data_IF_935889226579
#
_entry.id   IF_935889226579
#
_cell.length_a   1.000
_cell.length_b   1.000
_cell.length_c   1.000
_cell.angle_alpha   90.00
_cell.angle_beta   90.00
_cell.angle_gamma   90.00
#
_symmetry.space_group_name_H-M   'P 1'
#
loop_
_entity.id
_entity.type
_entity.pdbx_description
1 polymer ?
#
# COMPACT_ATOMS: atom_id res chain seq x y z
N UNK A 1 30.40 -5.20 11.10
CA UNK A 1 29.49 -4.59 11.56
C UNK A 1 30.00 -3.40 12.53
N UNK A 2 30.41 -4.05 13.76
CA UNK A 2 30.60 -3.07 14.83
C UNK A 2 32.24 -2.50 15.12
N UNK A 3 33.06 -3.01 13.96
CA UNK A 3 34.62 -2.68 13.64
C UNK A 3 34.19 -0.97 13.04
N UNK A 4 33.42 -1.12 12.37
CA UNK A 4 32.98 0.48 11.71
C UNK A 4 32.57 1.54 12.99
N UNK A 5 31.85 1.00 14.07
CA UNK A 5 31.96 1.92 15.11
C UNK A 5 33.28 1.95 16.18
N UNK A 6 33.93 0.75 16.78
CA UNK A 6 34.83 1.32 17.35
C UNK A 6 36.39 -0.18 16.99
N UNK A 7 37.07 0.34 17.43
CA UNK A 7 38.32 -0.40 17.60
C UNK A 7 38.31 -1.40 18.71
N UNK A 8 38.26 -0.72 19.33
CA UNK A 8 38.58 -1.61 20.69
C UNK A 8 37.08 -2.58 21.27
N UNK A 9 36.94 -3.80 20.64
CA UNK A 9 35.95 -4.91 20.57
C UNK A 9 36.34 -5.87 21.34
N UNK A 10 35.84 -6.64 22.44
CA UNK A 10 35.96 -8.08 23.10
C UNK A 10 34.66 -8.70 22.85
N UNK A 11 34.41 -9.50 22.21
CA UNK A 11 33.30 -10.81 21.83
C UNK A 11 33.29 -11.61 23.50
N UNK A 12 32.55 -11.62 24.17
CA UNK A 12 32.13 -12.42 25.35
C UNK A 12 31.02 -13.48 25.05
N UNK A 13 31.55 -14.79 25.04
CA UNK A 13 30.75 -15.68 24.32
C UNK A 13 30.33 -16.25 26.09
N UNK A 14 30.22 -15.74 26.88
CA UNK A 14 29.63 -16.60 28.56
C UNK A 14 29.59 -17.92 28.68
N UNK A 15 30.85 -18.47 28.27
CA UNK A 15 31.10 -19.80 28.43
C UNK A 15 31.46 -19.91 26.56
N UNK A 16 30.82 -21.78 26.84
CA UNK A 16 31.56 -22.08 25.34
C UNK A 16 30.78 -21.52 24.12
N UNK A 17 31.78 -20.47 23.43
CA UNK A 17 31.33 -20.68 21.96
C UNK A 17 31.79 -21.48 20.77
N UNK A 18 30.50 -22.13 20.42
CA UNK A 18 30.55 -23.15 18.87
C UNK A 18 30.97 -22.14 17.79
N UNK A 19 32.37 -21.32 18.05
CA UNK A 19 32.40 -20.56 16.65
C UNK A 19 33.51 -21.48 15.77
N UNK A 20 32.85 -21.92 14.42
CA UNK A 20 34.08 -22.22 13.48
C UNK A 20 34.99 -22.16 13.29
N UNK A 21 36.18 -22.31 12.31
CA UNK A 21 37.70 -22.25 12.67
C UNK A 21 38.08 -20.80 12.07
N UNK A 22 37.39 -20.65 11.06
CA UNK A 22 36.86 -19.18 9.81
C UNK A 22 36.18 -18.58 10.72
N UNK A 23 35.27 -18.44 11.54
CA UNK A 23 35.17 -16.92 12.41
C UNK A 23 36.13 -16.64 13.29
N UNK A 24 36.62 -17.83 13.78
CA UNK A 24 38.03 -17.26 15.18
C UNK A 24 38.84 -16.78 13.97
N UNK A 25 39.37 -16.79 13.16
CA UNK A 25 40.22 -16.45 11.96
C UNK A 25 39.92 -15.05 12.05
N UNK A 26 38.89 -14.47 11.54
CA UNK A 26 37.91 -13.79 11.04
C UNK A 26 38.24 -12.82 12.56
N UNK A 27 37.55 -13.00 13.27
CA UNK A 27 38.09 -12.32 14.78
C UNK A 27 39.44 -11.66 15.18
N UNK A 28 40.45 -12.67 15.18
CA UNK A 28 41.63 -12.54 14.84
C UNK A 28 42.11 -11.65 13.94
N UNK A 29 41.65 -11.44 12.82
CA UNK A 29 41.85 -10.60 11.89
C UNK A 29 41.78 -9.39 12.05
N UNK A 30 40.58 -9.06 13.01
CA UNK A 30 39.57 -7.80 13.20
C UNK A 30 40.25 -7.42 14.28
N UNK A 31 41.27 -8.01 14.80
CA UNK A 31 41.62 -8.18 16.18
C UNK A 31 40.63 -7.71 17.56
N UNK A 32 39.86 -8.72 17.05
CA UNK A 32 39.11 -8.83 18.42
C UNK A 32 39.27 -10.09 19.06
N UNK A 33 39.32 -9.84 20.44
CA UNK A 33 39.32 -10.47 21.68
C UNK A 33 38.05 -11.60 21.93
N UNK A 34 38.27 -12.87 21.79
CA UNK A 34 37.15 -13.62 22.31
C UNK A 34 37.48 -14.03 23.75
N UNK A 35 36.90 -14.03 24.70
CA UNK A 35 36.47 -14.06 25.99
C UNK A 35 35.06 -15.21 25.99
N UNK A 36 35.46 -16.26 26.77
CA UNK A 36 34.68 -17.69 26.93
C UNK A 36 34.72 -18.23 28.56
N UNK A 37 35.01 -17.17 28.98
CA UNK A 37 34.81 -17.26 30.35
C UNK A 37 33.25 -16.85 30.91
N UNK A 38 32.61 -17.78 31.86
CA UNK A 38 31.36 -17.06 32.26
C UNK A 38 31.38 -15.82 33.01
N UNK A 39 30.63 -14.84 32.96
CA UNK A 39 29.94 -13.42 33.31
C UNK A 39 29.24 -14.01 34.52
N UNK A 40 30.18 -13.05 35.71
CA UNK A 40 29.42 -13.59 36.84
C UNK A 40 28.21 -12.02 37.35
N UNK A 41 28.88 -10.56 36.61
CA UNK A 41 28.12 -9.47 37.25
C UNK A 41 28.50 -8.63 36.09
N UNK A 42 27.64 -7.58 36.10
CA UNK A 42 28.35 -6.66 35.42
C UNK A 42 28.45 -5.65 36.43
N UNK A 43 29.33 -4.36 36.90
CA UNK A 43 30.24 -3.69 37.21
C UNK A 43 29.43 -1.82 36.61
N UNK A 44 28.84 -1.37 37.75
CA UNK A 44 28.76 -0.21 37.17
C UNK A 44 28.46 1.28 38.51
N UNK A 45 28.94 1.87 38.07
CA UNK A 45 28.91 3.37 38.69
C UNK A 45 27.81 4.30 38.18
N UNK A 46 27.05 5.13 38.77
CA UNK A 46 25.98 6.22 38.49
C UNK A 46 25.74 5.83 37.13
N UNK A 47 24.92 4.34 36.94
CA UNK A 47 24.39 3.96 36.14
C UNK A 47 25.43 3.70 34.55
N UNK A 48 26.60 3.80 34.56
CA UNK A 48 27.54 4.06 33.37
C UNK A 48 28.60 2.35 33.53
N UNK A 49 28.02 1.58 32.66
CA UNK A 49 28.93 0.60 33.06
C UNK A 49 30.60 0.64 32.95
N UNK A 50 31.07 0.25 33.87
CA UNK A 50 32.38 0.45 34.36
C UNK A 50 33.24 -1.42 34.23
N UNK A 51 32.93 -2.40 33.90
CA UNK A 51 33.35 -3.44 33.80
C UNK A 51 32.47 -4.34 33.46
N UNK A 52 32.81 -5.76 33.19
CA UNK A 52 32.76 -7.30 33.36
C UNK A 52 33.36 -7.81 34.52
N UNK A 53 32.41 -8.92 35.55
CA UNK A 53 33.35 -9.22 36.22
C UNK A 53 32.83 -11.03 35.76
N UNK A 54 34.22 -11.73 35.71
CA UNK A 54 34.18 -13.28 34.98
C UNK A 54 33.94 -14.08 36.74
N UNK A 55 33.57 -15.02 35.96
CA UNK A 55 33.14 -16.35 37.65
C UNK A 55 34.62 -16.86 38.16
N UNK A 56 36.08 -16.27 37.09
CA UNK A 56 37.29 -16.35 37.77
C UNK A 56 37.73 -15.04 38.59
N UNK A 57 36.58 -14.15 38.69
CA UNK A 57 36.56 -13.19 39.28
C UNK A 57 37.93 -11.96 38.93
N UNK A 58 37.95 -12.13 37.11
CA UNK A 58 38.82 -10.95 36.85
C UNK A 58 37.48 -10.40 36.05
N UNK A 59 37.98 -9.17 35.95
CA UNK A 59 37.80 -7.88 35.70
C UNK A 59 38.33 -7.43 34.44
N UNK A 60 37.23 -7.22 33.47
CA UNK A 60 37.38 -6.54 31.96
C UNK A 60 36.93 -4.97 32.00
N UNK A 61 37.59 -4.47 31.85
CA UNK A 61 37.14 -2.63 32.07
C UNK A 61 36.29 -2.72 30.86
N UNK A 62 35.45 -2.05 31.03
CA UNK A 62 34.13 -1.67 29.81
C UNK A 62 33.32 -0.50 29.63
N UNK A 63 32.96 0.22 28.62
CA UNK A 63 31.88 1.60 28.73
C UNK A 63 30.92 1.06 28.38
N UNK A 64 30.90 -0.11 28.02
CA UNK A 64 29.69 -0.42 26.63
C UNK A 64 29.37 -2.24 26.50
N UNK A 65 28.22 -2.28 26.51
CA UNK A 65 27.87 -3.74 26.15
C UNK A 65 26.95 -3.37 25.00
N UNK A 66 27.26 -4.84 24.17
CA UNK A 66 25.85 -5.07 22.86
C UNK A 66 25.70 -6.54 23.52
N UNK A 67 24.29 -6.43 23.12
CA UNK A 67 23.64 -7.81 23.60
C UNK A 67 22.86 -8.33 22.01
N UNK A 68 22.95 -9.56 21.92
CA UNK A 68 22.10 -9.94 20.75
C UNK A 68 21.43 -11.63 21.74
N UNK A 69 20.35 -10.70 22.60
CA UNK A 69 19.39 -11.78 22.73
C UNK A 69 18.48 -12.44 21.83
N UNK A 70 17.69 -13.97 22.60
CA UNK A 70 16.95 -14.56 21.72
C UNK A 70 15.68 -13.59 21.66
N UNK A 71 15.40 -13.06 21.03
CA UNK A 71 13.50 -12.92 20.95
C UNK A 71 12.73 -14.16 20.90
N UNK A 72 11.59 -13.69 22.21
CA UNK A 72 10.65 -14.58 21.87
C UNK A 72 9.16 -13.75 21.79
N UNK A 73 8.40 -14.45 21.33
CA UNK A 73 6.78 -13.98 20.77
C UNK A 73 6.17 -13.65 22.52
N UNK A 74 5.58 -12.40 23.03
CA UNK A 74 5.24 -11.66 23.83
C UNK A 74 4.20 -12.66 24.43
N UNK A 75 3.55 -13.28 23.96
CA UNK A 75 2.16 -14.17 24.16
C UNK A 75 2.40 -15.23 23.41
N UNK A 76 1.77 -16.39 23.67
CA UNK A 76 1.26 -17.62 23.06
C UNK A 76 0.24 -17.31 21.80
N UNK A 77 -0.76 -15.82 22.18
CA UNK A 77 -1.85 -15.52 21.53
C UNK A 77 -2.01 -16.15 19.79
N UNK A 78 -0.64 -15.96 19.09
CA UNK A 78 -0.35 -15.92 18.12
C UNK A 78 -0.56 -17.62 17.35
N UNK A 79 0.34 -18.58 17.96
CA UNK A 79 0.28 -20.05 18.51
C UNK A 79 -1.62 -20.77 18.78
N UNK A 80 -2.26 -20.09 19.87
CA UNK A 80 -3.36 -20.24 20.21
C UNK A 80 -4.35 -19.98 18.86
N UNK A 81 -4.23 -19.25 18.15
CA UNK A 81 -5.51 -18.80 16.92
C UNK A 81 -4.72 -19.53 15.87
N UNK A 82 -3.75 -20.41 15.62
CA UNK A 82 -3.23 -21.26 14.91
C UNK A 82 -2.64 -20.92 14.16
N UNK A 83 -1.64 -19.66 14.28
CA UNK A 83 -0.76 -18.83 13.28
C UNK A 83 0.79 -20.03 13.02
N UNK A 84 0.93 -20.11 11.70
CA UNK A 84 2.27 -20.66 11.18
C UNK A 84 3.49 -19.42 12.03
N UNK A 85 4.13 -20.31 12.56
CA UNK A 85 5.74 -19.88 12.70
C UNK A 85 6.45 -20.29 12.26
N UNK A 86 7.57 -19.08 11.76
CA UNK A 86 9.08 -19.30 11.00
C UNK A 86 9.66 -19.40 11.97
N UNK A 87 11.12 -19.24 11.50
CA UNK A 87 12.32 -18.75 12.13
C UNK A 87 12.32 -18.11 13.30
N UNK A 88 12.82 -18.14 14.74
CA UNK A 88 13.22 -17.52 15.41
C UNK A 88 11.66 -17.06 16.17
N UNK A 89 10.81 -17.91 15.69
CA UNK A 89 9.09 -17.11 16.14
C UNK A 89 8.35 -16.65 16.01
N UNK A 90 8.45 -16.30 14.80
CA UNK A 90 8.08 -15.03 13.83
C UNK A 90 6.30 -15.76 13.10
N UNK A 91 5.76 -14.79 13.36
CA UNK A 91 4.62 -15.49 12.92
C UNK A 91 4.45 -15.31 11.15
N UNK A 92 4.51 -16.01 10.31
CA UNK A 92 4.13 -15.96 8.60
C UNK A 92 3.05 -14.97 8.66
N UNK A 93 3.07 -14.50 7.34
CA UNK A 93 2.41 -13.20 6.76
C UNK A 93 2.64 -12.96 5.37
N UNK A 94 2.04 -12.79 4.85
CA UNK A 94 2.29 -12.03 3.07
C UNK A 94 2.18 -10.67 2.68
N UNK A 95 2.45 -10.15 1.98
CA UNK A 95 3.14 -9.30 1.61
C UNK A 95 1.82 -7.82 2.39
N UNK A 96 0.49 -8.61 2.38
CA UNK A 96 -0.81 -7.10 3.31
C UNK A 96 -0.57 -7.23 4.54
N UNK A 97 0.19 -8.46 5.41
CA UNK A 97 0.48 -8.66 6.24
C UNK A 97 -0.70 -9.44 7.04
N UNK A 98 -0.95 -10.26 6.10
CA UNK A 98 -2.22 -11.33 6.51
C UNK A 98 -1.48 -12.84 6.75
N UNK A 99 -2.03 -13.30 7.67
CA UNK A 99 -1.52 -14.32 7.97
C UNK A 99 -2.23 -15.57 7.16
N UNK A 100 -1.94 -16.88 7.51
CA UNK A 100 -2.60 -17.97 6.74
C UNK A 100 -4.04 -18.02 6.68
N UNK A 101 -4.57 -17.57 7.88
CA UNK A 101 -5.85 -17.08 8.92
C UNK A 101 -6.41 -16.44 8.25
N UNK A 102 -7.68 -16.44 7.61
CA UNK A 102 -7.96 -15.36 6.71
C UNK A 102 -8.65 -14.37 7.64
N UNK A 103 -8.25 -12.92 7.59
CA UNK A 103 -8.82 -12.03 8.56
C UNK A 103 -8.39 -11.74 10.02
N UNK A 104 -7.27 -12.43 10.15
CA UNK A 104 -6.04 -12.31 10.96
C UNK A 104 -4.89 -11.92 10.79
N UNK A 105 -4.63 -10.69 11.00
CA UNK A 105 -3.10 -10.27 10.92
C UNK A 105 -2.19 -9.68 11.71
N UNK A 106 -0.40 -9.77 11.24
CA UNK A 106 0.60 -9.50 12.38
C UNK A 106 1.35 -8.52 11.67
N UNK A 107 1.43 -8.02 13.27
CA UNK A 107 2.65 -6.39 12.18
C UNK A 107 3.56 -5.93 13.31
N UNK A 108 4.77 -5.38 13.14
CA UNK A 108 6.15 -5.45 13.89
C UNK A 108 6.38 -6.43 14.18
N UNK A 109 7.03 -6.31 15.22
CA UNK A 109 8.24 -7.76 15.92
C UNK A 109 7.67 -8.93 15.92
N UNK A 110 6.14 -9.20 16.07
CA UNK A 110 5.84 -10.70 15.84
C UNK A 110 5.84 -11.01 14.49
N UNK A 111 6.08 -10.33 13.47
CA UNK A 111 6.10 -10.55 12.37
C UNK A 111 7.25 -10.03 11.49
N UNK A 112 8.34 -9.90 11.91
CA UNK A 112 9.23 -8.92 11.50
C UNK A 112 10.17 -9.79 12.08
N UNK A 113 11.61 -9.76 11.57
CA UNK A 113 13.11 -9.36 12.21
C UNK A 113 13.67 -8.47 12.63
N UNK A 114 13.02 -7.58 12.10
CA UNK A 114 13.57 -6.38 11.82
C UNK A 114 12.99 -5.53 13.35
N UNK A 115 13.17 -5.32 14.13
CA UNK A 115 12.72 -4.88 15.70
C UNK A 115 13.07 -3.32 15.44
N UNK A 116 12.77 -2.25 14.47
CA UNK A 116 12.36 -1.09 14.31
C UNK A 116 10.96 -0.70 13.93
N UNK A 117 11.25 0.77 14.87
CA UNK A 117 9.72 1.46 14.99
C UNK A 117 9.76 1.87 13.72
N UNK A 118 10.02 2.27 12.64
CA UNK A 118 9.58 2.38 11.53
C UNK A 118 8.91 1.38 10.29
N UNK A 119 9.46 0.17 10.60
CA UNK A 119 8.82 -0.86 9.75
C UNK A 119 7.41 -1.31 10.92
N UNK A 120 7.49 -1.37 12.15
CA UNK A 120 6.39 -1.44 12.70
C UNK A 120 5.26 -1.17 11.88
N UNK A 121 5.97 0.16 12.08
CA UNK A 121 4.38 1.85 11.44
C UNK A 121 3.77 1.07 10.11
N UNK A 122 5.39 1.20 8.91
CA UNK A 122 5.02 0.61 7.50
C UNK A 122 3.95 -0.85 7.61
N UNK A 123 3.92 -1.36 8.61
CA UNK A 123 3.15 -2.91 8.04
C UNK A 123 1.64 -2.55 9.03
N UNK A 124 2.08 -1.69 10.07
CA UNK A 124 0.49 -1.69 10.93
C UNK A 124 -0.21 -0.87 9.35
N UNK A 125 0.53 0.42 8.65
CA UNK A 125 -0.60 0.80 7.98
C UNK A 125 -0.59 -0.20 6.80
N UNK A 126 0.05 -1.25 5.66
CA UNK A 126 -0.56 -2.19 4.78
C UNK A 126 -1.26 -2.47 5.64
N UNK A 127 -1.29 -3.33 7.11
CA UNK A 127 -2.27 -4.39 7.02
C UNK A 127 -3.82 -3.68 7.36
N UNK A 128 -3.98 -2.16 8.28
CA UNK A 128 -4.96 -1.41 7.92
C UNK A 128 -5.74 -1.07 7.04
N UNK A 129 -5.27 -1.09 5.91
CA UNK A 129 -5.52 -0.42 4.44
C UNK A 129 -6.37 -1.85 3.69
N UNK A 130 -5.30 -2.83 4.22
CA UNK A 130 -5.99 -4.26 3.70
C UNK A 130 -7.24 -4.68 4.23
N UNK A 131 -7.17 -4.70 5.78
CA UNK A 131 -8.49 -4.79 6.52
C UNK A 131 -9.85 -3.53 5.93
N UNK A 132 -8.92 -2.80 5.79
CA UNK A 132 -10.46 -2.05 5.30
C UNK A 132 -11.00 -2.00 3.85
N UNK A 133 -9.86 -2.73 3.12
CA UNK A 133 -10.00 -3.09 1.84
C UNK A 133 -11.10 -4.45 1.74
N UNK A 134 -10.60 -5.20 2.61
CA UNK A 134 -11.58 -6.40 2.61
C UNK A 134 -12.52 -6.41 3.34
N UNK A 135 -12.95 -5.67 4.67
CA UNK A 135 -14.37 -5.45 5.26
C UNK A 135 -14.97 -4.55 4.51
N UNK A 136 -14.50 -3.39 3.78
CA UNK A 136 -15.50 -3.17 2.81
C UNK A 136 -16.11 -3.56 1.65
N UNK A 137 -15.62 -4.53 0.66
CA UNK A 137 -15.70 -5.60 -0.14
C UNK A 137 -16.72 -6.51 0.40
N UNK A 138 -16.72 -7.07 1.72
CA UNK A 138 -17.62 -8.06 2.77
C UNK A 138 -18.96 -7.58 2.73
N UNK A 139 -18.71 -5.75 2.93
CA UNK A 139 -20.47 -5.06 3.28
C UNK A 139 -20.80 -4.59 1.45
N UNK A 140 -20.41 -4.66 0.86
CA UNK A 140 -20.49 -4.30 -0.26
C UNK A 140 -21.08 -5.37 -0.79
N UNK A 141 -20.61 -6.34 -1.30
CA UNK A 141 -21.29 -7.79 -1.72
C UNK A 141 -22.73 -8.13 -1.21
N UNK A 142 -22.92 -7.97 0.15
CA UNK A 142 -24.26 -8.04 0.09
C UNK A 142 -25.27 -6.91 0.20
N UNK A 143 -25.12 -5.83 -1.00
CA UNK A 143 -26.09 -4.71 -0.41
C UNK A 143 -26.03 -3.90 -1.73
N UNK A 144 -25.35 -3.92 -2.45
CA UNK A 144 -25.74 -2.71 -3.80
C UNK A 144 -24.80 -3.28 -5.61
N UNK A 145 -25.65 -3.92 -6.14
CA UNK A 145 -25.05 -4.62 -7.45
C UNK A 145 -24.62 -3.43 -8.51
N UNK A 146 -25.01 -2.22 -8.20
CA UNK A 146 -24.99 -1.25 -9.37
C UNK A 146 -23.50 -0.26 -9.00
N UNK A 147 -23.26 -0.42 -7.67
CA UNK A 147 -21.71 0.52 -6.93
C UNK A 147 -20.87 -0.08 -6.88
N UNK A 148 -20.64 -1.25 -7.72
CA UNK A 148 -19.44 -2.14 -6.84
C UNK A 148 -17.91 -2.01 -7.94
N UNK A 149 -18.27 -1.31 -9.07
CA UNK A 149 -17.45 -0.87 -9.54
C UNK A 149 -16.18 -0.09 -9.49
N UNK A 150 -16.58 0.64 -8.20
CA UNK A 150 -15.57 1.66 -7.67
C UNK A 150 -15.06 1.01 -7.09
N UNK A 151 -14.21 -0.15 -7.06
CA UNK A 151 -13.06 -0.84 -6.14
C UNK A 151 -12.11 0.06 -5.98
N UNK A 152 -11.55 1.19 -6.73
CA UNK A 152 -11.09 2.33 -6.14
C UNK A 152 -11.90 3.50 -5.13
N UNK A 153 -11.21 3.08 -3.87
CA UNK A 153 -11.81 4.49 -2.44
C UNK A 153 -11.04 5.64 -2.87
N UNK A 154 -11.48 6.11 -4.24
CA UNK A 154 -11.39 7.23 -4.58
C UNK A 154 -12.07 8.66 -4.06
N UNK A 155 -11.33 9.65 -3.58
CA UNK A 155 -12.03 10.82 -3.31
C UNK A 155 -13.65 10.71 -4.11
N UNK A 156 -13.59 10.81 -5.29
CA UNK A 156 -14.79 10.28 -5.60
C UNK A 156 -15.84 9.59 -5.17
N UNK A 157 -15.80 8.29 -4.93
CA UNK A 157 -16.56 7.42 -4.23
C UNK A 157 -16.66 8.39 -2.44
N UNK A 158 -16.11 8.67 -2.18
CA UNK A 158 -16.16 9.18 -0.49
C UNK A 158 -17.06 10.26 -0.49
N UNK A 159 -16.91 11.13 -1.13
CA UNK A 159 -17.77 12.67 -1.97
C UNK A 159 -19.09 12.20 -2.02
N UNK A 160 -19.64 10.64 -2.89
CA UNK A 160 -20.92 10.53 -3.19
C UNK A 160 -21.20 10.06 -2.13
N UNK A 161 -20.72 9.41 -1.24
CA UNK A 161 -21.06 8.43 0.04
C UNK A 161 -21.33 9.87 1.20
N UNK A 162 -20.94 10.62 1.29
CA UNK A 162 -21.10 11.89 1.89
C UNK A 162 -22.12 13.08 1.35
N UNK A 163 -22.29 13.00 -0.02
CA UNK A 163 -23.51 13.76 -0.49
C UNK A 163 -25.00 13.14 -0.15
N UNK A 164 -25.05 11.71 0.82
CA UNK A 164 -26.24 11.06 0.62
C UNK A 164 -26.56 10.30 -0.37
N UNK A 165 -26.22 10.44 -1.44
CA UNK A 165 -26.67 9.70 -2.95
C UNK A 165 -27.07 8.58 -2.61
N UNK A 166 -25.99 7.47 -2.14
CA UNK A 166 -26.23 6.28 -1.61
C UNK A 166 -27.55 5.93 -0.93
N UNK A 167 -28.43 6.96 -0.04
CA UNK A 167 -29.50 6.49 0.23
C UNK A 167 -30.68 6.49 -1.00
N UNK A 168 -30.43 7.66 -1.37
CA UNK A 168 -31.52 8.29 -3.35
C UNK A 168 -31.16 6.39 -3.75
N UNK A 169 -30.11 6.33 -4.45
CA UNK A 169 -29.75 5.23 -5.12
C UNK A 169 -30.89 3.50 -4.56
N UNK A 170 -30.11 3.49 -2.88
CA UNK A 170 -31.08 2.13 -2.80
C UNK A 170 -32.39 1.97 -2.59
N UNK A 171 -33.30 3.07 -2.92
CA UNK A 171 -34.91 2.93 -2.38
C UNK A 171 -35.20 3.44 -4.46
N UNK A 172 -33.83 4.13 -5.35
CA UNK A 172 -34.18 3.67 -6.95
C UNK A 172 -34.07 3.05 -7.33
N UNK A 173 -33.08 1.98 -7.07
CA UNK A 173 -32.66 0.58 -7.30
C UNK A 173 -33.45 -0.53 -6.67
N UNK A 174 -33.95 -0.65 -5.83
CA UNK A 174 -35.51 -1.26 -5.13
C UNK A 174 -36.58 -0.73 -6.15
N UNK A 175 -36.46 0.11 -7.10
CA UNK A 175 -37.95 0.65 -8.13
C UNK A 175 -38.58 1.35 -7.46
N UNK A 176 -38.79 2.14 -6.24
CA UNK A 176 -39.52 2.92 -5.23
C UNK A 176 -39.29 3.94 -6.03
N UNK A 177 -40.81 4.61 -5.79
CA UNK A 177 -40.67 6.48 -6.77
C UNK A 177 -40.37 7.16 -5.98
N UNK A 178 -39.72 8.11 -6.04
CA UNK A 178 -39.53 9.40 -4.87
C UNK A 178 -39.95 10.55 -5.51
N UNK A 179 -40.30 11.24 -4.99
CA UNK A 179 -40.92 12.35 -5.04
C UNK A 179 -39.82 13.80 -4.87
N UNK A 180 -39.89 14.79 -5.98
CA UNK A 180 -38.91 15.36 -5.81
C UNK A 180 -38.54 16.51 -5.04
N UNK A 181 -39.47 16.62 -3.99
CA UNK A 181 -39.64 17.04 -2.90
C UNK A 181 -39.04 16.50 -1.50
N UNK A 182 -38.55 15.52 -1.73
CA UNK A 182 -38.23 15.01 -0.41
C UNK A 182 -37.09 15.09 0.24
N UNK A 183 -36.95 15.14 1.62
CA UNK A 183 -36.21 15.46 2.41
C UNK A 183 -34.67 15.01 2.11
N UNK A 184 -34.62 13.91 1.73
CA UNK A 184 -32.92 12.98 1.14
C UNK A 184 -33.14 14.30 0.12
N UNK A 185 -33.22 13.90 -1.00
CA UNK A 185 -33.03 15.05 -2.37
C UNK A 185 -32.66 16.55 -2.04
N UNK A 186 -33.78 16.86 -0.87
CA UNK A 186 -32.53 18.40 -0.78
C UNK A 186 -31.90 18.54 0.06
N UNK A 187 -31.95 17.42 1.18
CA UNK A 187 -30.42 17.14 1.66
C UNK A 187 -29.43 17.02 1.20
N UNK A 188 -29.54 16.02 0.15
CA UNK A 188 -28.27 16.46 -0.64
C UNK A 188 -28.11 17.39 -1.88
N UNK A 189 -28.73 18.20 -2.28
CA UNK A 189 -29.03 19.67 -3.16
C UNK A 189 -28.08 20.46 -2.34
N UNK A 190 -28.61 20.47 -0.91
CA UNK A 190 -28.04 21.55 -0.14
C UNK A 190 -26.62 21.28 0.11
N UNK A 191 -26.42 20.16 0.54
CA UNK A 191 -24.74 19.45 0.43
C UNK A 191 -24.20 19.81 -0.67
N UNK A 192 -24.56 19.80 -1.73
CA UNK A 192 -23.83 19.82 -2.95
C UNK A 192 -23.53 21.14 -3.30
N UNK A 193 -24.50 22.22 -2.93
CA UNK A 193 -24.28 23.74 -3.38
C UNK A 193 -23.64 24.35 -2.42
N UNK A 194 -23.52 23.44 -0.94
CA UNK A 194 -22.69 24.29 -0.21
C UNK A 194 -20.74 23.89 -0.47
N UNK A 195 -20.55 22.72 -0.92
CA UNK A 195 -19.19 21.98 -1.38
C UNK A 195 -19.09 22.28 -2.58
N UNK A 196 -19.69 23.18 -3.39
CA UNK A 196 -19.60 23.27 -4.91
C UNK A 196 -17.96 23.05 -5.88
N UNK A 197 -16.87 23.63 -4.70
CA UNK A 197 -15.48 23.45 -5.42
C UNK A 197 -14.89 22.18 -5.30
N UNK A 198 -15.50 21.53 -4.06
CA UNK A 198 -14.83 20.28 -3.53
C UNK A 198 -15.60 19.24 -4.72
N UNK A 199 -16.79 19.64 -5.25
CA UNK A 199 -17.66 18.42 -5.90
C UNK A 199 -16.45 19.01 -7.52
N UNK A 200 -16.66 20.19 -7.66
CA UNK A 200 -15.90 20.50 -9.14
C UNK A 200 -14.71 19.71 -9.33
N UNK A 201 -13.71 19.47 -7.90
CA UNK A 201 -12.68 19.37 -7.78
C UNK A 201 -12.51 17.68 -8.05
N UNK A 202 -13.65 17.06 -7.36
CA UNK A 202 -13.35 15.61 -6.73
C UNK A 202 -14.47 14.75 -7.68
N UNK A 203 -15.78 15.21 -8.06
CA UNK A 203 -16.32 14.86 -9.43
C UNK A 203 -16.30 14.96 -10.50
N UNK A 204 -15.22 16.34 -11.09
CA UNK A 204 -15.38 17.04 -11.88
C UNK A 204 -16.66 17.65 -12.41
N UNK A 205 -17.21 17.87 -11.63
CA UNK A 205 -19.03 18.00 -11.84
C UNK A 205 -19.26 19.81 -11.54
N UNK A 206 -19.87 20.44 -12.45
CA UNK A 206 -19.97 22.13 -12.38
C UNK A 206 -21.90 22.04 -11.60
N UNK A 207 -21.98 22.50 -10.17
CA UNK A 207 -23.03 22.65 -9.97
C UNK A 207 -23.79 24.31 -9.66
N UNK A 208 -24.53 24.67 -10.43
CA UNK A 208 -25.18 25.86 -10.26
C UNK A 208 -26.12 26.12 -9.07
N UNK A 209 -25.88 27.09 -8.22
CA UNK A 209 -26.50 27.18 -7.20
C UNK A 209 -28.41 27.74 -7.21
N UNK A 210 -28.97 27.92 -8.57
CA UNK A 210 -30.19 28.03 -8.56
C UNK A 210 -30.73 27.55 -9.10
N UNK A 211 -30.03 25.81 -9.26
CA UNK A 211 -30.44 24.74 -9.99
C UNK A 211 -31.47 23.99 -8.78
N UNK A 212 -32.37 22.85 -9.53
CA UNK A 212 -33.21 22.65 -8.55
C UNK A 212 -32.77 21.06 -7.71
N UNK A 213 -33.25 20.87 -6.37
CA UNK A 213 -32.47 19.52 -6.33
C UNK A 213 -32.96 18.22 -7.17
N UNK A 214 -33.96 18.06 -8.24
CA UNK A 214 -34.52 17.31 -8.66
C UNK A 214 -32.62 17.05 -9.59
N UNK A 215 -32.60 18.52 -10.38
CA UNK A 215 -32.05 18.81 -11.60
C UNK A 215 -30.12 18.52 -10.77
N UNK A 216 -29.69 18.05 -9.67
CA UNK A 216 -28.64 18.30 -9.28
C UNK A 216 -28.83 16.69 -9.22
N UNK A 217 -29.71 15.87 -9.03
CA UNK A 217 -29.34 14.37 -8.26
C UNK A 217 -29.56 13.70 -10.08
N UNK A 218 -29.86 14.08 -10.92
CA UNK A 218 -29.93 13.77 -12.33
C UNK A 218 -28.98 13.66 -13.00
N UNK A 219 -27.94 15.27 -12.33
CA UNK A 219 -26.56 15.22 -13.07
C UNK A 219 -25.77 13.69 -12.13
N UNK A 220 -25.96 13.38 -11.12
CA UNK A 220 -24.89 12.57 -10.04
C UNK A 220 -25.55 11.26 -10.69
N UNK A 221 -26.80 11.02 -11.61
CA UNK A 221 -27.31 9.73 -12.05
C UNK A 221 -26.51 9.75 -13.63
N UNK A 222 -26.51 10.46 -13.87
CA UNK A 222 -25.94 11.06 -15.87
C UNK A 222 -24.24 10.29 -15.50
N UNK A 223 -23.55 10.83 -14.06
CA UNK A 223 -22.35 10.39 -14.10
C UNK A 223 -21.61 8.62 -13.70
N UNK A 224 -23.31 8.14 -13.22
CA UNK A 224 -23.12 7.01 -13.18
C UNK A 224 -23.64 6.07 -14.25
N UNK A 225 -24.04 6.63 -15.19
CA UNK A 225 -24.68 5.80 -16.48
C UNK A 225 -26.02 5.62 -16.02
N UNK A 226 -26.81 6.13 -15.42
CA UNK A 226 -27.83 6.24 -15.10
C UNK A 226 -28.91 7.32 -15.32
N UNK A 227 -30.57 6.87 -15.87
CA UNK A 227 -31.13 8.26 -16.46
C UNK A 227 -32.28 7.89 -15.17
N UNK A 228 -33.34 8.72 -14.79
CA UNK A 228 -34.42 8.63 -14.45
C UNK A 228 -35.76 9.13 -15.29
N UNK A 229 -36.49 8.37 -15.18
CA UNK A 229 -37.89 8.73 -15.72
C UNK A 229 -38.53 9.30 -14.62
N UNK A 230 -39.71 9.95 -15.10
CA UNK A 230 -40.60 11.11 -14.41
C UNK A 230 -42.15 10.93 -14.76
N UNK A 231 -42.86 11.01 -14.00
CA UNK A 231 -44.35 10.73 -14.16
C UNK A 231 -44.87 11.51 -13.29
N UNK A 232 -46.02 12.35 -13.85
CA UNK A 232 -46.86 13.39 -13.46
C UNK A 232 -48.43 13.11 -13.09
N UNK A 233 -48.34 11.97 -11.65
CA UNK A 233 -50.15 11.78 -11.69
C UNK A 233 -50.51 13.23 -11.31
N UNK A 234 -51.82 12.98 -10.73
CA UNK A 234 -53.03 14.02 -10.38
C UNK A 234 -53.44 13.22 -8.66
N UNK A 235 -53.03 13.76 -8.23
CA UNK A 235 -52.53 13.43 -6.61
C UNK A 235 -53.62 14.60 -5.66
N UNK A 236 -54.40 14.25 -5.23
CA UNK A 236 -55.40 15.41 -4.24
C UNK A 236 -55.35 17.26 -4.92
N UNK A 237 -55.75 16.67 -6.24
CA UNK A 237 -55.89 17.82 -6.97
C UNK A 237 -54.64 19.15 -7.67
N UNK A 238 -53.64 18.10 -7.09
CA UNK A 238 -52.37 18.62 -7.43
C UNK A 238 -51.52 17.88 -8.63
N UNK A 239 -50.44 18.83 -9.43
CA UNK A 239 -49.70 17.84 -9.93
C UNK A 239 -48.12 17.40 -8.96
N UNK A 240 -48.24 16.23 -8.64
CA UNK A 240 -46.85 15.84 -8.22
C UNK A 240 -46.30 15.18 -8.92
N UNK A 241 -44.66 15.68 -9.34
CA UNK A 241 -44.24 14.66 -10.06
C UNK A 241 -42.82 13.39 -9.07
N UNK A 242 -43.46 12.01 -9.71
CA UNK A 242 -42.61 11.19 -9.20
C UNK A 242 -41.39 10.83 -10.33
N UNK A 243 -40.53 10.12 -9.61
CA UNK A 243 -39.12 9.92 -10.37
C UNK A 243 -38.23 8.45 -10.11
N UNK A 244 -38.26 7.86 -10.97
CA UNK A 244 -38.11 6.39 -11.24
C UNK A 244 -36.91 6.14 -11.98
N UNK A 245 -35.72 4.79 -11.77
CA UNK A 245 -34.60 4.57 -12.68
C UNK A 245 -35.09 4.30 -13.76
N UNK A 246 -34.38 4.82 -15.09
CA UNK A 246 -34.88 3.98 -16.58
C UNK A 246 -34.69 2.56 -16.20
N UNK A 247 -35.54 1.99 -16.59
CA UNK A 247 -35.30 0.18 -16.34
C UNK A 247 -34.15 -0.44 -17.44
N UNK A 248 -34.06 0.11 -18.54
CA UNK A 248 -32.76 0.04 -19.55
C UNK A 248 -31.74 0.49 -19.12
N UNK A 249 -31.87 0.68 -18.50
CA UNK A 249 -29.90 1.66 -17.72
C UNK A 249 -29.69 0.92 -16.38
N UNK A 250 -30.73 0.74 -15.51
CA UNK A 250 -30.46 -0.95 -14.05
C UNK A 250 -30.28 -1.49 -15.14
N UNK A 251 -31.04 -2.29 -15.65
CA UNK A 251 -30.59 -3.82 -16.49
C UNK A 251 -28.86 -3.77 -16.81
N UNK A 252 -28.73 -2.49 -18.21
CA UNK A 252 -27.24 -2.43 -18.61
C UNK A 252 -26.56 -2.79 -17.51
N UNK A 253 -26.39 -1.62 -16.65
CA UNK A 253 -25.65 -1.32 -15.36
C UNK A 253 -25.17 -2.89 -15.04
N UNK A 254 -26.42 -3.82 -14.41
CA UNK A 254 -26.53 -4.94 -13.70
C UNK A 254 -25.21 -6.42 -15.02
N UNK A 255 -25.78 -5.88 -16.08
CA UNK A 255 -25.45 -6.92 -16.84
C UNK A 255 -23.40 -6.49 -17.16
N UNK A 256 -23.11 -5.46 -16.54
CA UNK A 256 -21.80 -4.85 -17.27
C UNK A 256 -21.05 -5.04 -15.35
N UNK A 257 -21.82 -5.21 -14.72
CA UNK A 257 -21.36 -5.75 -13.05
C UNK A 257 -21.11 -7.17 -13.27
N UNK A 258 -21.93 -7.65 -13.09
CA UNK A 258 -21.72 -9.00 -13.84
C UNK A 258 -21.01 -9.37 -14.53
N UNK A 259 -20.53 -8.79 -16.08
CA UNK A 259 -19.62 -9.09 -16.77
C UNK A 259 -18.15 -8.69 -15.92
N UNK A 260 -18.23 -7.51 -15.52
CA UNK A 260 -16.77 -7.54 -14.12
C UNK A 260 -16.61 -8.33 -13.73
N UNK A 261 -17.42 -8.61 -12.56
CA UNK A 261 -17.32 -9.64 -11.59
C UNK A 261 -16.58 -11.22 -12.50
N UNK A 262 -17.60 -11.63 -13.73
CA UNK A 262 -16.91 -12.65 -13.55
C UNK A 262 -15.54 -12.86 -13.88
N UNK A 263 -15.19 -10.91 -14.89
CA UNK A 263 -13.60 -10.98 -15.18
C UNK A 263 -12.48 -11.37 -13.99
N UNK A 264 -13.17 -10.31 -13.07
CA UNK A 264 -12.13 -10.75 -11.63
C UNK A 264 -11.97 -11.91 -11.08
N UNK A 265 -13.05 -13.11 -11.24
CA UNK A 265 -13.20 -13.61 -10.89
C UNK A 265 -12.32 -15.06 -11.67
N UNK A 266 -12.40 -14.82 -13.12
CA UNK A 266 -11.09 -15.28 -13.89
C UNK A 266 -10.09 -14.90 -13.91
N UNK A 267 -9.89 -13.52 -13.70
CA UNK A 267 -8.22 -13.27 -13.52
C UNK A 267 -7.78 -13.80 -12.07
N UNK A 268 -8.65 -13.38 -10.87
CA UNK A 268 -8.08 -14.81 -9.41
C UNK A 268 -7.78 -15.84 -10.00
N UNK A 269 -8.29 -16.61 -10.48
CA UNK A 269 -8.26 -18.25 -10.69
C UNK A 269 -7.11 -17.91 -11.73
N UNK A 270 -7.34 -17.45 -12.73
CA UNK A 270 -5.79 -17.37 -13.58
C UNK A 270 -4.49 -17.20 -12.61
N UNK A 271 -4.26 -16.29 -11.54
CA UNK A 271 -3.22 -16.00 -10.66
C UNK A 271 -3.10 -17.06 -9.90
N UNK A 272 -4.25 -17.98 -8.91
CA UNK A 272 -4.17 -19.16 -8.52
C UNK A 272 -3.32 -19.58 -8.91
N UNK A 273 -4.28 -20.52 -10.21
CA UNK A 273 -3.49 -21.69 -11.17
C UNK A 273 -1.89 -21.24 -11.46
N UNK A 274 -1.60 -20.03 -11.60
CA UNK A 274 0.24 -19.19 -11.63
C UNK A 274 0.35 -19.59 -10.76
N UNK A 275 0.65 -19.76 -9.99
CA UNK A 275 0.64 -19.70 -8.18
C UNK A 275 1.13 -21.34 -7.71
N UNK A 276 0.11 -22.02 -8.23
CA UNK A 276 0.13 -23.40 -7.77
C UNK A 276 1.00 -24.22 -8.77
N UNK A 277 1.03 -23.81 -10.46
CA UNK A 277 2.12 -23.94 -10.95
C UNK A 277 3.37 -23.77 -11.02
N UNK A 278 3.75 -22.37 -10.23
CA UNK A 278 5.04 -21.82 -10.00
C UNK A 278 5.54 -23.07 -9.02
N UNK A 279 4.61 -22.99 -8.13
CA UNK A 279 4.74 -24.02 -6.32
C UNK A 279 4.91 -25.31 -6.88
N UNK A 280 4.44 -26.08 -7.70
CA UNK A 280 4.74 -27.31 -8.12
C UNK A 280 6.04 -27.25 -9.05
N UNK A 281 6.52 -26.35 -9.78
CA UNK A 281 7.43 -26.37 -10.58
C UNK A 281 8.72 -26.05 -9.41
N UNK A 282 8.60 -25.28 -8.52
CA UNK A 282 9.35 -25.21 -7.29
C UNK A 282 10.17 -26.20 -6.58
N UNK A 283 9.07 -27.05 -6.14
CA UNK A 283 9.31 -28.41 -5.40
C UNK A 283 9.70 -29.47 -6.31
N UNK A 284 9.51 -29.45 -7.99
CA UNK A 284 9.87 -30.29 -8.08
C UNK A 284 11.54 -30.22 -8.64
N UNK A 285 11.69 -28.85 -8.73
CA UNK A 285 13.33 -28.44 -8.70
C UNK A 285 14.26 -28.52 -7.76
N UNK A 286 13.05 -28.41 -6.37
CA UNK A 286 14.05 -28.56 -5.36
C UNK A 286 14.28 -30.14 -4.87
N UNK A 287 13.24 -30.91 -5.39
CA UNK A 287 13.42 -32.27 -5.37
C UNK A 287 14.16 -33.07 -5.79
N UNK A 288 14.50 -32.43 -7.29
CA UNK A 288 15.42 -33.34 -8.35
C UNK A 288 17.32 -32.61 -8.07
N UNK A 289 17.24 -30.95 -7.27
CA UNK A 289 18.46 -30.36 -7.44
C UNK A 289 18.99 -30.21 -6.13
N UNK A 290 18.30 -30.58 -4.98
CA UNK A 290 18.82 -29.70 -3.72
C UNK A 290 19.15 -28.36 -4.14
N UNK A 291 18.52 -27.78 -4.71
CA UNK A 291 18.90 -26.05 -4.94
C UNK A 291 17.66 -25.55 -5.49
N UNK A 292 17.62 -24.47 -4.34
CA UNK A 292 16.34 -23.50 -4.79
C UNK A 292 16.34 -23.17 -6.24
N UNK A 293 14.94 -22.90 -6.87
CA UNK A 293 14.97 -22.35 -8.05
C UNK A 293 15.40 -20.99 -8.08
N UNK A 294 16.14 -20.70 -9.38
CA UNK A 294 16.37 -19.36 -9.12
C UNK A 294 15.31 -18.70 -9.45
N UNK A 295 15.16 -17.76 -8.87
CA UNK A 295 14.28 -16.13 -9.27
C UNK A 295 14.28 -16.47 -10.73
N UNK A 296 13.38 -16.38 -11.32
CA UNK A 296 13.33 -16.38 -12.53
C UNK A 296 12.75 -14.62 -12.62
N UNK A 297 13.10 -14.07 -13.66
CA UNK A 297 14.28 -14.13 -14.68
C UNK A 297 15.78 -13.77 -13.68
N UNK A 298 16.93 -14.82 -14.34
CA UNK A 298 17.88 -14.40 -13.46
C UNK A 298 18.62 -13.57 -13.78
N UNK A 299 19.61 -12.74 -12.59
CA UNK A 299 20.02 -11.49 -12.65
C UNK A 299 21.10 -11.69 -13.40
N UNK A 300 21.73 -10.97 -13.86
CA UNK A 300 22.85 -10.09 -14.74
C UNK A 300 24.16 -10.29 -14.10
N UNK A 301 24.85 -10.47 -13.88
CA UNK A 301 26.28 -10.30 -13.06
C UNK A 301 26.56 -8.73 -12.79
N UNK A 302 25.53 -7.65 -12.97
CA UNK A 302 25.01 -6.53 -12.90
C UNK A 302 24.14 -5.89 -11.53
N UNK A 303 23.59 -7.21 -11.36
CA UNK A 303 21.96 -7.43 -10.68
C UNK A 303 20.65 -6.82 -11.73
N UNK A 304 20.76 -6.70 -12.71
CA UNK A 304 19.39 -6.81 -13.91
C UNK A 304 18.86 -7.88 -14.19
N UNK A 305 17.49 -7.82 -14.49
CA UNK A 305 16.95 -8.84 -15.37
C UNK A 305 16.97 -8.56 -16.49
N UNK A 306 16.93 -9.63 -17.34
CA UNK A 306 16.75 -9.13 -19.01
C UNK A 306 15.11 -9.00 -19.51
N UNK A 307 15.16 -7.56 -19.83
CA UNK A 307 13.70 -7.09 -20.64
C UNK A 307 13.35 -7.94 -21.95
N UNK A 308 12.50 -8.44 -21.78
CA UNK A 308 12.26 -9.51 -22.73
C UNK A 308 10.92 -10.20 -22.69
N UNK A 309 10.57 -10.50 -21.60
CA UNK A 309 9.00 -11.31 -21.42
C UNK A 309 8.38 -10.38 -20.84
N UNK A 310 7.11 -10.26 -21.40
CA UNK A 310 6.03 -9.57 -20.56
C UNK A 310 5.50 -10.52 -20.11
N UNK A 311 6.42 -10.52 -18.49
CA UNK A 311 5.64 -11.37 -17.68
C UNK A 311 4.59 -10.41 -16.40
N UNK A 312 3.45 -10.55 -16.19
CA UNK A 312 2.19 -9.59 -16.17
C UNK A 312 2.03 -9.86 -14.62
N UNK A 313 3.69 -9.67 -13.41
CA UNK A 313 3.58 -9.83 -12.20
C UNK A 313 4.10 -8.73 -11.88
N UNK A 314 3.88 -7.48 -12.29
CA UNK A 314 4.07 -6.05 -11.37
C UNK A 314 3.51 -5.81 -10.67
N UNK A 315 2.93 -5.78 -9.66
CA UNK A 315 1.87 -4.86 -8.94
C UNK A 315 1.90 -3.64 -9.72
N UNK A 316 0.30 -2.66 -10.14
CA UNK A 316 0.34 -1.61 -10.94
C UNK A 316 1.48 -0.49 -10.21
N UNK A 317 1.02 -0.57 -8.68
CA UNK A 317 1.68 0.60 -8.19
C UNK A 317 3.40 0.19 -8.43
N UNK A 318 4.17 -0.80 -8.42
CA UNK A 318 5.30 -0.75 -8.68
C UNK A 318 6.01 -0.59 -10.06
N UNK A 319 5.32 -1.19 -10.78
CA UNK A 319 6.06 -1.00 -12.67
C UNK A 319 5.67 0.82 -12.84
N UNK A 320 4.48 1.21 -12.19
CA UNK A 320 4.09 2.93 -12.62
C UNK A 320 5.38 3.36 -12.13
N UNK A 321 5.81 3.08 -10.48
CA UNK A 321 7.22 3.93 -10.11
C UNK A 321 8.05 3.87 -10.29
N UNK A 322 8.71 2.88 -10.84
CA UNK A 322 9.72 2.24 -11.49
C UNK A 322 10.22 3.24 -12.40
N UNK A 323 8.77 3.47 -13.54
CA UNK A 323 8.89 3.75 -14.75
C UNK A 323 8.92 5.61 -14.16
N UNK A 324 8.63 6.03 -13.62
CA UNK A 324 8.74 7.14 -13.12
C UNK A 324 9.90 7.71 -12.72
N UNK A 325 10.53 6.58 -11.64
CA UNK A 325 11.59 7.57 -11.38
C UNK A 325 12.77 7.07 -12.38
N UNK A 326 12.48 6.16 -13.36
CA UNK A 326 13.23 5.93 -14.31
C UNK A 326 13.56 7.50 -15.28
N UNK A 327 12.04 7.71 -15.76
CA UNK A 327 11.67 9.15 -16.19
C UNK A 327 12.17 10.49 -15.42
N UNK A 328 12.61 10.45 -13.82
CA UNK A 328 13.25 11.10 -13.02
C UNK A 328 14.80 10.87 -13.02
N UNK A 329 14.95 10.41 -13.46
CA UNK A 329 16.46 10.00 -13.92
C UNK A 329 16.95 10.98 -15.12
N UNK A 330 15.79 10.57 -15.85
CA UNK A 330 15.96 11.46 -17.50
C UNK A 330 15.94 12.82 -17.87
N UNK A 331 15.10 12.85 -16.93
CA UNK A 331 14.53 14.75 -16.38
C UNK A 331 16.07 15.59 -15.70
N UNK A 332 16.43 14.64 -14.76
CA UNK A 332 17.76 15.34 -13.79
C UNK A 332 18.82 15.51 -14.76
N UNK A 333 19.07 14.17 -15.92
CA UNK A 333 20.37 14.47 -16.70
C UNK A 333 20.00 15.63 -17.92
N UNK A 334 18.70 16.05 -17.92
CA UNK A 334 18.37 16.62 -19.22
C UNK A 334 17.90 18.53 -18.17
N UNK A 335 18.29 18.54 -16.91
CA UNK A 335 18.02 19.89 -16.53
C UNK A 335 19.35 20.71 -17.11
N UNK A 336 20.69 19.85 -17.28
CA UNK A 336 21.94 20.29 -17.74
C UNK A 336 22.04 21.07 -19.17
N UNK A 337 20.84 20.47 -19.72
CA UNK A 337 20.79 20.78 -21.58
C UNK A 337 19.38 21.88 -21.50
N UNK A 338 19.16 22.54 -20.00
CA UNK A 338 18.27 23.75 -20.13
C UNK A 338 17.11 23.73 -19.86
N UNK A 339 15.76 24.05 -19.19
CA UNK A 339 14.47 23.78 -19.10
C UNK A 339 13.55 23.65 -20.02
N UNK A 340 13.88 23.84 -21.34
CA UNK A 340 13.17 23.96 -22.49
C UNK A 340 13.00 22.38 -23.07
N UNK A 341 14.53 21.60 -22.44
CA UNK A 341 14.89 20.47 -22.78
C UNK A 341 13.75 19.43 -22.15
N UNK A 342 13.52 19.84 -20.71
CA UNK A 342 12.63 18.91 -19.17
C UNK A 342 11.42 19.23 -19.87
N UNK A 343 10.91 20.63 -20.39
CA UNK A 343 9.67 21.23 -20.48
C UNK A 343 8.96 19.80 -21.87
N UNK A 344 9.97 19.92 -23.04
CA UNK A 344 9.67 19.07 -24.54
C UNK A 344 9.66 17.74 -23.44
N UNK A 345 10.65 17.14 -22.91
CA UNK A 345 10.40 15.30 -22.14
C UNK A 345 9.07 15.15 -21.57
N UNK A 346 8.53 16.10 -20.18
CA UNK A 346 7.75 15.62 -19.59
C UNK A 346 6.51 15.93 -20.12
N UNK A 347 6.54 16.97 -21.83
CA UNK A 347 5.15 16.90 -22.38
C UNK A 347 4.59 15.36 -23.38
N UNK A 348 5.58 14.65 -23.47
CA UNK A 348 5.85 13.50 -23.73
C UNK A 348 5.18 12.39 -22.48
N UNK A 349 5.00 12.69 -21.56
CA UNK A 349 4.21 11.98 -20.17
C UNK A 349 2.93 12.13 -20.55
N UNK A 350 1.91 11.21 -19.34
CA UNK A 350 0.30 11.68 -19.03
C UNK A 350 0.60 12.42 -17.53
N UNK A 351 0.07 12.93 -17.02
CA UNK A 351 -0.53 14.36 -15.99
C UNK A 351 0.41 13.41 -15.00
N UNK A 352 -0.30 12.29 -14.48
CA UNK A 352 0.05 11.41 -13.05
C UNK A 352 1.80 11.22 -13.41
N UNK A 353 1.91 10.69 -14.31
CA UNK A 353 3.71 10.41 -14.43
C UNK A 353 4.09 12.32 -14.06
N UNK A 354 3.90 12.94 -14.75
CA UNK A 354 5.07 14.45 -14.90
C UNK A 354 4.68 14.66 -13.46
N UNK A 355 3.76 14.45 -12.44
CA UNK A 355 3.42 14.97 -11.21
C UNK A 355 4.99 13.73 -10.14
N UNK A 356 4.28 12.26 -10.51
CA UNK A 356 5.18 11.33 -10.22
C UNK A 356 6.57 11.99 -10.49
N UNK A 357 7.20 12.16 -11.35
CA UNK A 357 8.63 12.75 -11.87
C UNK A 357 9.19 13.88 -11.32
N UNK A 358 8.25 15.12 -11.11
CA UNK A 358 8.81 16.16 -10.31
C UNK A 358 8.52 15.89 -9.20
N UNK A 359 8.06 14.92 -8.31
CA UNK A 359 8.10 14.72 -7.24
C UNK A 359 9.90 13.71 -6.84
N UNK A 360 9.60 12.75 -7.63
CA UNK A 360 11.16 11.73 -7.29
C UNK A 360 12.08 12.79 -7.95
N UNK A 361 12.19 13.43 -8.72
CA UNK A 361 13.62 14.62 -9.16
C UNK A 361 13.25 15.18 -7.35
N UNK A 362 12.68 16.32 -6.82
CA UNK A 362 12.57 16.50 -5.70
C UNK A 362 13.31 16.08 -4.55
N UNK A 363 13.00 14.66 -4.28
CA UNK A 363 13.38 13.37 -3.29
C UNK A 363 15.17 13.53 -3.23
N UNK A 364 15.20 12.81 -4.83
CA UNK A 364 16.38 12.50 -5.36
C UNK A 364 17.67 13.62 -5.53
N UNK A 365 17.52 14.45 -5.67
CA UNK A 365 18.36 16.01 -6.09
C UNK A 365 17.35 17.49 -5.96
N UNK A 366 17.18 17.93 -4.45
CA UNK A 366 16.60 18.49 -4.37
C UNK A 366 17.32 20.18 -4.52
N UNK A 367 18.50 19.81 -4.66
CA UNK A 367 19.14 21.23 -5.05
C UNK A 367 19.22 21.60 -7.01
N UNK A 368 19.53 20.63 -7.44
CA UNK A 368 18.69 20.51 -8.74
C UNK A 368 17.25 20.99 -8.87
N UNK A 369 16.95 20.59 -8.46
CA UNK A 369 14.88 20.46 -8.62
C UNK A 369 14.78 22.36 -8.01
N UNK A 370 15.30 22.79 -6.70
CA UNK A 370 15.31 23.91 -6.69
C UNK A 370 15.77 25.07 -7.78
N UNK A 371 16.87 24.91 -8.35
CA UNK A 371 17.56 25.16 -9.75
C UNK A 371 16.37 25.44 -10.68
N UNK A 372 16.27 24.34 -11.35
CA UNK A 372 14.59 23.97 -12.38
C UNK A 372 13.89 24.75 -12.10
N UNK A 373 13.21 24.89 -11.02
CA UNK A 373 11.72 25.60 -10.02
C UNK A 373 12.24 27.13 -10.34
N UNK A 374 13.41 28.01 -10.17
CA UNK A 374 13.33 29.17 -9.93
C UNK A 374 14.42 29.25 -11.20
N UNK A 375 14.32 28.70 -12.39
CA UNK A 375 14.67 29.46 -13.76
C UNK A 375 13.42 29.27 -14.63
N UNK A 376 12.73 28.47 -13.99
CA UNK A 376 10.80 28.23 -14.35
C UNK A 376 10.02 28.17 -13.88
N UNK A 377 9.07 29.85 -12.94
CA UNK A 377 8.21 29.02 -12.16
C UNK A 377 6.88 29.05 -12.44
N UNK A 378 6.75 28.91 -14.21
CA UNK A 378 5.97 28.70 -14.48
C UNK A 378 5.45 26.41 -14.49
N UNK A 379 6.84 25.99 -14.45
CA UNK A 379 6.32 24.86 -13.89
C UNK A 379 5.34 23.83 -14.05
N UNK A 380 4.69 24.17 -12.88
CA UNK A 380 3.27 23.86 -12.30
C UNK A 380 2.09 23.94 -13.66
N UNK A 381 2.55 24.80 -14.28
CA UNK A 381 1.62 24.67 -15.46
C UNK A 381 1.61 23.46 -17.06
N UNK A 382 2.64 23.34 -16.71
CA UNK A 382 3.26 21.80 -17.63
C UNK A 382 2.82 20.43 -17.06
N UNK A 383 2.14 20.13 -16.15
CA UNK A 383 2.06 19.23 -15.46
C UNK A 383 0.38 18.68 -15.76
N UNK A 384 -0.19 19.74 -16.47
CA UNK A 384 -1.45 19.35 -17.01
C UNK A 384 -2.63 19.54 -16.12
#
# INVERSE_FOLDING_TARGET
MLTGWSRDLVLCSDGSAELAHEQRQQLSNWGVQLRKEKIARLEHQDDKLTGIVFTNNKVLPRRGILLRPRSHQHSHLATKLGCKLGSDDIVQVDETKQTLIPGLYAVGDVSSPYSQIAVAVASGTIAAVSINHTLTEENLVHRLPICTDWGNYSTSWLMRHRLGLRAVLTDLIDGVEIKGDEPMIEALADFSKRNVPHIKGILNLTIPLDETPVWILSQYLLQLGLSAESRRPVENGQRVRYYRLNTDDVVFAQKVLEYRQRQRESKERRRQEEREHQAAHAARMQAMYSINPPSTPPINEDGSNNRGGLDGHENPCDSWWQQVKYYAQLVIQRVEYGVESVKEFLSTLTSDERWGVMLEFDEVEPLKFGQLVADAPDWVEWMG
#
